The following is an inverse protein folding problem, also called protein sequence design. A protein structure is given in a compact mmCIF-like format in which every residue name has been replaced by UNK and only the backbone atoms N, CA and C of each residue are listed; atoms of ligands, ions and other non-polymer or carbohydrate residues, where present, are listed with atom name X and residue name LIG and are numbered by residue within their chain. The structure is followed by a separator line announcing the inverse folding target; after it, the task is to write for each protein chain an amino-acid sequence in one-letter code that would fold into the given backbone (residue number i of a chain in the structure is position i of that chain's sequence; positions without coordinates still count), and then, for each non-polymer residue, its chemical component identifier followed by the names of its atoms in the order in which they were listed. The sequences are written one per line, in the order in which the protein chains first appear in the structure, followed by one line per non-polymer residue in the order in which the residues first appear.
data_IF_407528914715
#
_entry.id   IF_407528914715
#
_cell.length_a   1.000
_cell.length_b   1.000
_cell.length_c   1.000
_cell.angle_alpha   90.00
_cell.angle_beta   90.00
_cell.angle_gamma   90.00
#
_symmetry.space_group_name_H-M   'P 1'
#
loop_
_entity.id
_entity.type
_entity.pdbx_description
1 polymer ?
#
# COMPACT_ATOMS: atom_id res chain seq x y z
N UNK A 1 -9.04 17.19 -3.34
CA UNK A 1 -8.11 17.45 -1.74
C UNK A 1 -6.91 16.34 -1.87
N UNK A 2 -5.79 16.81 -1.65
CA UNK A 2 -4.74 15.66 -1.27
C UNK A 2 -3.96 16.41 0.32
N UNK A 3 -3.65 15.37 0.36
CA UNK A 3 -2.76 15.06 1.72
C UNK A 3 -1.69 16.37 1.93
N UNK A 4 -1.30 17.17 1.37
CA UNK A 4 -0.54 18.32 1.37
C UNK A 4 -1.29 19.58 1.70
N UNK A 5 -2.54 19.48 0.90
CA UNK A 5 -3.82 20.48 1.22
C UNK A 5 -4.59 20.34 2.64
N UNK A 6 -4.34 19.19 3.11
CA UNK A 6 -5.41 18.60 4.22
C UNK A 6 -4.27 19.01 5.47
N UNK A 7 -2.72 18.82 5.70
CA UNK A 7 -2.15 19.69 6.55
C UNK A 7 -1.99 21.02 6.11
N UNK A 8 -1.76 21.60 5.41
CA UNK A 8 -2.25 23.36 5.29
C UNK A 8 -2.91 23.89 5.90
N UNK A 9 -4.22 23.25 5.99
CA UNK A 9 -5.37 23.51 6.21
C UNK A 9 -5.85 22.85 7.56
N UNK A 10 -5.20 21.87 8.18
CA UNK A 10 -5.29 21.37 9.97
C UNK A 10 -3.57 22.86 10.32
N UNK A 11 -2.72 23.11 9.75
CA UNK A 11 -1.90 23.84 10.29
C UNK A 11 -2.27 25.67 10.98
N UNK A 12 -2.95 25.89 9.56
CA UNK A 12 -4.00 26.90 9.77
C UNK A 12 -5.08 26.92 10.65
N UNK A 13 -5.63 25.98 11.24
CA UNK A 13 -6.40 25.64 12.20
C UNK A 13 -8.05 26.19 11.58
N UNK A 14 -8.30 25.48 10.22
CA UNK A 14 -9.25 25.80 9.40
C UNK A 14 -10.71 24.57 9.59
N UNK A 15 -10.19 23.86 10.33
CA UNK A 15 -11.10 22.68 11.00
C UNK A 15 -11.42 22.89 12.05
N UNK A 16 -12.63 23.34 12.16
CA UNK A 16 -13.25 23.45 13.34
C UNK A 16 -13.59 22.40 14.55
N UNK A 17 -14.01 21.42 13.40
CA UNK A 17 -14.68 20.16 14.26
C UNK A 17 -13.76 18.87 13.52
N UNK A 18 -13.62 17.76 13.72
CA UNK A 18 -13.10 16.43 13.64
C UNK A 18 -13.55 16.41 12.20
N UNK A 19 -14.88 15.92 12.23
CA UNK A 19 -15.77 15.67 10.86
C UNK A 19 -15.26 16.17 9.89
N UNK A 20 -14.87 17.59 9.80
CA UNK A 20 -14.07 18.61 8.60
C UNK A 20 -12.77 17.74 8.41
N UNK A 21 -12.23 17.86 9.15
CA UNK A 21 -11.03 16.84 8.48
C UNK A 21 -11.03 15.29 8.46
N UNK A 22 -11.57 15.03 8.66
CA UNK A 22 -12.18 13.42 8.12
C UNK A 22 -12.81 13.28 6.90
N UNK A 23 -13.55 14.20 6.75
CA UNK A 23 -14.26 14.10 5.52
C UNK A 23 -13.53 14.57 4.30
N UNK A 24 -12.58 15.70 4.62
CA UNK A 24 -11.19 16.13 3.54
C UNK A 24 -10.56 14.97 3.13
N UNK A 25 -9.89 14.04 4.33
CA UNK A 25 -9.14 12.86 4.02
C UNK A 25 -9.65 11.86 3.27
N UNK A 26 -11.37 11.67 3.77
CA UNK A 26 -12.08 10.62 2.77
C UNK A 26 -12.23 10.97 1.45
N UNK A 27 -12.33 12.42 1.17
CA UNK A 27 -12.25 12.93 -0.17
C UNK A 27 -11.53 12.54 -0.75
N UNK A 28 -9.63 12.20 -0.21
CA UNK A 28 -8.60 12.23 -1.09
C UNK A 28 -9.17 10.85 -1.74
N UNK A 29 -9.37 9.51 -0.88
CA UNK A 29 -9.47 8.18 -1.27
C UNK A 29 -10.66 8.37 -2.20
N UNK A 30 -11.83 9.00 -2.53
CA UNK A 30 -13.31 8.70 -3.10
C UNK A 30 -12.52 9.20 -4.37
N UNK A 31 -12.01 10.62 -4.03
CA UNK A 31 -11.28 10.82 -5.65
C UNK A 31 -10.54 10.04 -6.39
N UNK A 32 -9.51 9.76 -5.54
CA UNK A 32 -8.47 8.35 -6.07
C UNK A 32 -9.70 7.22 -7.03
N UNK A 33 -10.43 6.79 -6.53
CA UNK A 33 -11.40 5.91 -6.60
C UNK A 33 -12.00 5.91 -8.03
N UNK A 34 -12.45 7.32 -7.91
CA UNK A 34 -13.36 8.07 -8.65
C UNK A 34 -12.91 8.04 -9.87
N UNK A 35 -11.56 8.89 -10.05
CA UNK A 35 -10.44 8.81 -11.58
C UNK A 35 -9.82 7.37 -11.86
N UNK A 36 -9.82 6.59 -11.58
CA UNK A 36 -8.70 5.18 -11.83
C UNK A 36 -9.81 3.99 -12.06
N UNK A 37 -9.27 3.65 -12.60
CA UNK A 37 -10.78 2.07 -12.95
C UNK A 37 -10.40 1.17 -12.15
N UNK A 38 -11.40 0.32 -11.22
CA UNK A 38 -11.72 -0.61 -10.23
C UNK A 38 -10.52 -1.60 -10.94
N UNK A 39 -9.91 -1.86 -9.80
CA UNK A 39 -8.97 -3.21 -9.93
C UNK A 39 -7.66 -2.47 -10.11
N UNK A 40 -7.16 -1.28 -10.65
CA UNK A 40 -5.95 -0.70 -11.51
C UNK A 40 -5.26 -1.06 -9.78
N UNK A 41 -4.38 -0.41 -9.97
CA UNK A 41 -3.27 -0.54 -9.13
C UNK A 41 -2.88 0.89 -7.75
N UNK A 42 -3.45 1.73 -8.49
CA UNK A 42 -4.18 3.11 -7.95
C UNK A 42 -5.40 3.01 -7.01
N UNK A 43 -6.11 1.96 -7.44
CA UNK A 43 -7.07 1.95 -7.24
C UNK A 43 -7.35 1.04 -5.47
N UNK A 44 -6.72 -0.18 -6.12
CA UNK A 44 -6.37 -0.64 -4.85
C UNK A 44 -5.55 0.44 -3.33
N UNK A 45 -4.69 1.02 -4.17
CA UNK A 45 -3.82 1.55 -3.25
C UNK A 45 -4.48 2.77 -2.30
N UNK A 46 -5.93 3.28 -3.02
CA UNK A 46 -6.31 3.91 -2.20
C UNK A 46 -7.50 3.26 -1.21
N UNK A 47 -8.24 1.76 -1.99
CA UNK A 47 -9.11 1.15 -0.74
C UNK A 47 -8.21 1.09 0.79
N UNK A 48 -6.62 0.56 0.15
CA UNK A 48 -6.00 0.45 1.64
C UNK A 48 -5.38 1.34 2.31
N UNK A 49 -5.03 2.56 1.49
CA UNK A 49 -5.15 3.60 2.61
C UNK A 49 -6.03 4.29 3.29
N UNK A 50 -7.83 4.33 2.32
CA UNK A 50 -8.68 4.28 3.12
C UNK A 50 -8.80 3.46 4.40
N UNK A 51 -8.63 2.09 4.20
CA UNK A 51 -8.53 1.26 5.43
C UNK A 51 -7.69 1.69 6.73
N UNK A 52 -6.52 1.81 6.11
CA UNK A 52 -5.37 2.65 7.54
C UNK A 52 -5.65 3.59 7.96
N UNK A 53 -6.51 4.82 6.83
CA UNK A 53 -6.69 6.03 7.90
C UNK A 53 -7.69 6.21 8.62
N UNK A 54 -8.67 4.76 8.36
CA UNK A 54 -9.82 4.32 9.21
C UNK A 54 -9.35 4.23 10.59
N UNK A 55 -8.74 3.49 10.64
CA UNK A 55 -7.94 2.48 11.68
C UNK A 55 -7.03 3.43 12.70
N UNK A 56 -6.52 4.18 11.98
CA UNK A 56 -5.38 5.24 12.54
C UNK A 56 -6.19 5.98 13.60
N UNK A 57 -7.38 6.73 12.87
CA UNK A 57 -8.58 7.81 13.43
C UNK A 57 -9.09 7.04 13.99
N UNK A 58 -9.27 5.53 14.17
CA UNK A 58 -10.42 4.91 15.45
C UNK A 58 -9.12 5.34 16.22
N UNK A 59 -7.90 5.03 16.06
CA UNK A 59 -6.64 4.55 17.29
C UNK A 59 -6.61 6.03 18.22
N UNK A 60 -6.30 6.82 17.28
CA UNK A 60 -6.50 8.81 17.65
C UNK A 60 -7.72 9.16 18.85
N UNK A 61 -8.93 8.77 18.10
CA UNK A 61 -10.20 9.43 18.75
C UNK A 61 -10.00 8.52 20.10
N UNK A 62 -10.03 7.28 20.36
CA UNK A 62 -9.49 6.68 21.35
C UNK A 62 -8.65 7.02 22.45
N UNK A 63 -7.52 7.39 21.91
CA UNK A 63 -6.46 8.08 22.68
C UNK A 63 -6.54 9.69 23.38
N UNK A 64 -7.38 10.30 22.69
CA UNK A 64 -8.06 11.71 22.92
C UNK A 64 -9.07 11.65 23.62
N UNK A 65 -9.70 10.46 23.82
CA UNK A 65 -11.01 10.23 24.52
C UNK A 65 -12.55 11.09 23.75
N UNK A 66 -12.14 11.53 22.55
CA UNK A 66 -13.03 12.19 21.65
C UNK A 66 -14.70 10.97 21.47
N UNK A 67 -15.29 11.20 22.58
CA UNK A 67 -16.60 11.04 22.42
C UNK A 67 -17.37 10.92 21.02
N UNK A 68 -18.08 9.83 20.20
CA UNK A 68 -18.49 10.68 19.52
C UNK A 68 -19.57 11.58 19.71
N UNK A 69 -19.65 13.05 19.05
CA UNK A 69 -20.54 13.78 18.98
C UNK A 69 -21.84 13.35 18.52
N UNK A 70 -22.57 11.69 19.42
CA UNK A 70 -24.27 11.77 19.77
C UNK A 70 -25.20 12.69 19.79
N UNK A 71 -26.01 13.88 19.26
CA UNK A 71 -26.90 14.45 19.62
C UNK A 71 -26.64 16.08 19.74
N UNK A 72 -26.16 16.20 18.48
CA UNK A 72 -26.92 17.66 17.91
C UNK A 72 -28.38 17.51 17.42
N UNK A 73 -29.23 17.21 18.75
CA UNK A 73 -30.60 17.74 18.93
C UNK A 73 -30.93 18.84 19.56
N UNK A 74 -30.87 20.20 18.93
CA UNK A 74 -32.17 21.23 19.23
C UNK A 74 -31.82 22.46 18.47
N UNK A 75 -32.71 22.80 17.21
CA UNK A 75 -33.20 24.01 16.94
C UNK A 75 -33.84 24.53 15.59
N UNK A 76 -35.43 24.68 16.13
CA UNK A 76 -36.38 23.90 15.55
C UNK A 76 -36.69 25.00 14.11
N UNK A 77 -37.10 24.91 13.12
CA UNK A 77 -38.72 25.40 12.25
C UNK A 77 -37.88 25.26 10.80
N UNK A 78 -38.60 24.49 9.62
CA UNK A 78 -40.00 23.86 9.76
C UNK A 78 -40.43 22.99 8.19
N UNK A 79 -41.17 22.30 8.11
CA UNK A 79 -42.03 21.61 7.16
C UNK A 79 -41.66 20.72 6.30
N UNK A 80 -42.18 19.84 6.67
CA UNK A 80 -43.43 18.88 5.63
C UNK A 80 -42.39 17.88 5.13
N UNK A 81 -42.63 16.29 4.97
CA UNK A 81 -43.19 15.59 3.81
C UNK A 81 -42.07 14.04 4.41
N UNK A 82 -42.80 13.13 4.81
CA UNK A 82 -43.03 11.72 4.38
C UNK A 82 -42.05 11.20 3.22
N UNK A 83 -41.68 10.11 3.49
CA UNK A 83 -42.27 8.51 3.96
C UNK A 83 -41.42 7.08 4.38
N UNK A 84 -41.49 6.70 5.41
CA UNK A 84 -41.66 5.25 5.69
C UNK A 84 -40.29 4.57 5.38
N UNK A 85 -39.68 4.29 6.77
CA UNK A 85 -39.90 2.95 7.99
C UNK A 85 -38.91 1.74 7.07
N UNK A 86 -38.56 1.16 7.64
CA UNK A 86 -38.23 -0.08 8.53
C UNK A 86 -36.71 -0.12 9.28
N UNK A 87 -36.98 -0.37 10.12
CA UNK A 87 -35.90 -0.48 11.28
C UNK A 87 -36.78 -2.12 11.94
N UNK A 88 -35.70 -3.11 11.84
CA UNK A 88 -36.01 -4.27 12.75
C UNK A 88 -35.31 -4.76 13.71
N UNK A 89 -35.27 -3.83 14.73
CA UNK A 89 -34.02 -4.30 16.09
C UNK A 89 -35.02 -6.03 16.25
N UNK A 90 -33.78 -6.61 16.86
CA UNK A 90 -34.32 -7.51 17.97
C UNK A 90 -33.02 -7.81 18.98
N UNK A 91 -33.58 -7.49 20.06
CA UNK A 91 -33.12 -7.39 21.41
C UNK A 91 -33.57 -8.52 21.82
N UNK A 92 -32.46 -9.68 22.54
CA UNK A 92 -32.72 -10.13 23.79
C UNK A 92 -31.89 -10.33 24.76
N UNK A 93 -31.68 -10.18 25.24
CA UNK A 93 -30.66 -9.91 26.52
C UNK A 93 -31.16 -10.79 27.98
N UNK A 94 -29.81 -11.86 28.39
CA UNK A 94 -29.65 -12.30 29.62
C UNK A 94 -28.42 -12.34 30.38
N UNK A 95 -28.59 -11.43 31.80
CA UNK A 95 -27.19 -11.18 32.49
C UNK A 95 -26.66 -11.99 32.69
N UNK A 96 -25.33 -11.49 32.99
CA UNK A 96 -23.92 -11.70 33.78
C UNK A 96 -23.86 -13.04 34.43
N UNK A 97 -22.40 -13.03 34.19
CA UNK A 97 -21.34 -13.48 35.74
C UNK A 97 -20.13 -13.07 35.21
N UNK A 98 -19.72 -12.53 36.53
CA UNK A 98 -18.48 -12.31 36.47
C UNK A 98 -17.56 -12.73 37.14
N UNK A 99 -16.43 -13.47 36.77
CA UNK A 99 -14.91 -13.81 37.42
C UNK A 99 -13.96 -13.62 36.23
N UNK A 100 -12.77 -13.08 37.72
CA UNK A 100 -12.03 -12.29 36.75
C UNK A 100 -10.92 -13.08 36.05
N UNK A 101 -9.71 -12.20 35.09
CA UNK A 101 -8.43 -12.53 34.38
C UNK A 101 -8.39 -11.90 33.81
N UNK A 102 -7.21 -11.27 33.90
CA UNK A 102 -5.58 -10.42 33.79
C UNK A 102 -6.14 -9.66 32.27
N UNK A 103 -5.16 -9.01 32.47
CA UNK A 103 -4.93 -7.89 31.55
C UNK A 103 -3.78 -8.56 30.55
N UNK A 104 -3.96 -9.11 29.57
CA UNK A 104 -3.37 -9.49 28.33
C UNK A 104 -3.77 -8.14 27.58
N UNK A 105 -2.04 -7.52 27.22
CA UNK A 105 -1.78 -6.16 26.15
C UNK A 105 -2.66 -7.11 25.29
N UNK A 106 -3.52 -6.08 24.03
CA UNK A 106 -3.68 -5.63 22.87
C UNK A 106 -2.18 -6.31 22.32
N UNK A 107 -2.52 -7.59 21.70
CA UNK A 107 -2.01 -8.15 20.53
C UNK A 107 -2.01 -7.01 19.42
N UNK A 108 -0.53 -6.82 19.31
CA UNK A 108 -0.54 -5.74 17.78
C UNK A 108 -0.76 -7.00 17.15
N UNK A 109 -1.65 -6.56 16.05
CA UNK A 109 -2.21 -7.67 14.85
C UNK A 109 -1.20 -7.31 13.96
N UNK A 110 -0.37 -8.29 13.92
CA UNK A 110 1.10 -7.89 13.27
C UNK A 110 1.03 -8.26 11.61
N UNK A 111 -0.55 -8.61 10.88
CA UNK A 111 -1.12 -8.86 9.90
C UNK A 111 -1.47 -7.21 9.30
N UNK A 112 -1.37 -6.28 9.60
CA UNK A 112 -2.33 -5.10 9.26
C UNK A 112 -1.41 -4.18 8.80
N UNK A 113 -0.04 -4.24 8.43
CA UNK A 113 0.78 -3.68 7.28
C UNK A 113 0.40 -3.92 6.03
N UNK A 114 -0.42 -4.25 5.50
CA UNK A 114 -1.42 -4.34 4.44
C UNK A 114 -1.42 -2.95 3.81
N UNK A 115 -0.14 -3.00 2.51
CA UNK A 115 -0.03 -1.44 1.96
C UNK A 115 -0.29 -2.49 0.80
N UNK A 116 -1.71 -3.02 0.27
CA UNK A 116 -1.58 -3.71 -0.30
C UNK A 116 -0.74 -5.07 -0.95
N UNK A 117 0.00 -5.19 0.37
CA UNK A 117 1.15 -6.77 -0.63
C UNK A 117 0.50 -7.94 -0.77
N UNK A 118 0.04 -7.89 -2.03
CA UNK A 118 0.22 -9.22 -2.63
C UNK A 118 1.33 -9.81 -2.81
N UNK A 119 1.69 -10.74 -1.59
CA UNK A 119 2.88 -11.54 -1.82
C UNK A 119 2.93 -12.11 -2.93
N UNK A 120 1.96 -12.25 -3.90
CA UNK A 120 2.52 -12.88 -5.14
C UNK A 120 2.69 -12.17 -6.27
N UNK A 121 2.14 -11.00 -6.25
CA UNK A 121 2.82 -9.99 -6.99
C UNK A 121 4.14 -8.97 -6.70
N UNK A 122 4.07 -8.46 -5.80
CA UNK A 122 5.41 -8.06 -5.60
C UNK A 122 6.42 -8.31 -5.12
N UNK A 123 7.61 -7.27 -5.48
CA UNK A 123 8.99 -7.80 -5.26
C UNK A 123 9.65 -6.65 -4.33
N UNK A 124 9.83 -7.39 -3.03
CA UNK A 124 10.40 -6.03 -1.87
C UNK A 124 11.57 -5.08 -2.65
N UNK A 125 11.76 -3.59 -2.57
CA UNK A 125 12.57 -2.83 -2.43
C UNK A 125 14.10 -3.33 -2.57
N UNK A 126 13.85 -3.95 -1.53
CA UNK A 126 15.69 -4.62 -0.88
C UNK A 126 16.36 -5.50 -2.07
N UNK A 127 14.69 -6.18 -2.77
CA UNK A 127 15.62 -7.44 -3.56
C UNK A 127 15.76 -6.74 -5.02
N UNK A 128 14.60 -6.10 -5.40
CA UNK A 128 15.09 -4.76 -6.61
C UNK A 128 16.70 -4.58 -6.61
N UNK A 129 17.02 -3.85 -5.29
CA UNK A 129 18.20 -3.32 -4.37
C UNK A 129 19.38 -4.27 -5.42
N UNK A 130 19.04 -5.57 -4.82
CA UNK A 130 20.38 -6.79 -5.00
C UNK A 130 20.21 -7.34 -6.28
N UNK A 131 18.92 -7.10 -7.22
CA UNK A 131 18.99 -7.47 -8.15
C UNK A 131 19.49 -6.83 -9.09
N UNK A 132 19.60 -4.72 -8.98
CA UNK A 132 20.45 -4.52 -9.75
C UNK A 132 21.98 -4.53 -9.44
N UNK A 133 22.38 -4.95 -8.38
CA UNK A 133 23.48 -4.78 -8.43
C UNK A 133 24.22 -6.19 -8.55
N UNK A 134 23.21 -7.30 -8.73
CA UNK A 134 23.17 -8.68 -9.56
C UNK A 134 23.54 -7.90 -11.17
N UNK A 135 22.53 -7.28 -11.47
CA UNK A 135 23.09 -6.92 -13.09
C UNK A 135 24.52 -6.17 -13.37
N UNK A 136 24.59 -5.65 -12.36
CA UNK A 136 26.14 -4.61 -12.72
C UNK A 136 27.04 -5.94 -12.90
N UNK A 137 27.08 -6.40 -12.06
CA UNK A 137 28.07 -8.28 -12.29
C UNK A 137 28.36 -9.08 -12.56
N UNK A 138 26.92 -9.02 -13.70
CA UNK A 138 26.30 -10.04 -14.89
C UNK A 138 27.99 -9.98 -15.91
N UNK A 139 27.94 -11.32 -16.73
CA UNK A 139 28.58 -11.62 -17.82
C UNK A 139 27.49 -10.76 -19.07
N UNK A 140 28.23 -10.75 -20.48
CA UNK A 140 27.33 -10.12 -21.20
C UNK A 140 26.49 -10.93 -21.39
N UNK A 141 26.46 -12.19 -21.81
CA UNK A 141 25.42 -13.07 -21.98
C UNK A 141 24.44 -13.64 -21.61
N UNK A 142 24.72 -13.23 -19.89
CA UNK A 142 24.03 -13.09 -18.78
C UNK A 142 22.53 -12.21 -19.56
N UNK A 143 23.27 -10.79 -19.40
CA UNK A 143 22.50 -9.84 -19.54
C UNK A 143 21.92 -9.38 -20.93
N UNK A 144 22.29 -10.19 -21.93
CA UNK A 144 21.57 -10.61 -23.27
C UNK A 144 20.03 -11.25 -23.04
N UNK A 145 20.04 -12.54 -22.28
CA UNK A 145 19.71 -13.51 -22.10
C UNK A 145 18.28 -12.83 -21.44
N UNK A 146 18.35 -11.84 -20.72
CA UNK A 146 17.51 -10.91 -19.68
C UNK A 146 16.83 -9.94 -20.51
N UNK A 147 17.31 -9.65 -21.22
CA UNK A 147 17.12 -8.67 -22.02
C UNK A 147 16.10 -9.00 -22.91
N UNK A 148 16.79 -9.93 -23.57
CA UNK A 148 16.00 -10.95 -24.85
C UNK A 148 14.50 -11.50 -23.80
N UNK A 149 14.78 -11.85 -22.65
CA UNK A 149 13.57 -12.62 -21.79
C UNK A 149 12.20 -11.55 -21.98
N UNK A 150 12.95 -10.00 -21.26
CA UNK A 150 12.06 -8.94 -20.93
C UNK A 150 11.62 -8.56 -22.12
N UNK A 151 11.97 -8.40 -23.19
CA UNK A 151 11.68 -7.55 -24.51
C UNK A 151 10.39 -8.54 -25.41
N UNK A 152 10.57 -9.70 -24.90
CA UNK A 152 9.40 -11.02 -25.09
C UNK A 152 8.41 -11.04 -24.22
N UNK A 153 8.55 -10.85 -23.28
CA UNK A 153 7.39 -11.34 -21.86
C UNK A 153 6.91 -10.15 -21.69
N UNK A 154 7.88 -9.48 -21.33
CA UNK A 154 7.22 -7.44 -20.73
C UNK A 154 8.14 -6.55 -21.17
N UNK A 155 7.70 -5.92 -22.32
CA UNK A 155 8.56 -5.21 -23.92
C UNK A 155 7.96 -3.87 -22.91
N UNK A 156 7.00 -3.81 -21.93
CA UNK A 156 7.03 -2.19 -21.14
C UNK A 156 7.76 -2.37 -20.15
N UNK A 157 8.80 -3.29 -19.27
CA UNK A 157 9.80 -2.79 -18.67
C UNK A 157 11.11 -2.63 -19.32
N UNK A 158 11.67 -2.72 -20.53
CA UNK A 158 12.63 -2.10 -21.24
C UNK A 158 12.31 -1.11 -22.39
N UNK A 159 12.91 0.17 -22.17
CA UNK A 159 13.13 1.21 -23.01
C UNK A 159 14.49 0.88 -23.62
N UNK A 160 14.59 1.26 -24.74
CA UNK A 160 15.60 1.48 -25.64
C UNK A 160 15.84 3.02 -26.35
N UNK A 161 17.11 3.51 -26.02
CA UNK A 161 17.14 4.74 -26.21
C UNK A 161 18.39 5.13 -27.38
N UNK A 162 18.70 3.56 -28.15
CA UNK A 162 19.49 3.86 -29.67
C UNK A 162 21.12 3.91 -28.34
N UNK A 163 21.96 4.13 -29.56
CA UNK A 163 23.14 3.79 -29.25
C UNK A 163 24.01 3.16 -27.77
N UNK A 164 23.70 1.67 -28.36
CA UNK A 164 24.00 0.47 -26.81
C UNK A 164 23.39 1.03 -25.83
N UNK A 165 22.18 1.85 -25.45
CA UNK A 165 21.70 1.97 -24.15
C UNK A 165 20.29 1.62 -24.03
N UNK A 166 19.84 0.82 -23.02
CA UNK A 166 18.82 0.01 -22.95
C UNK A 166 18.45 0.36 -21.05
N UNK A 167 17.16 1.11 -20.71
CA UNK A 167 16.53 1.28 -19.76
C UNK A 167 15.57 -0.01 -19.41
N UNK A 168 16.44 -0.26 -18.28
CA UNK A 168 14.88 -1.50 -17.67
C UNK A 168 14.46 -1.07 -16.25
N UNK A 169 13.24 -0.64 -16.30
CA UNK A 169 11.97 -0.38 -15.16
C UNK A 169 11.76 -1.67 -14.42
N UNK A 170 12.92 -1.58 -13.29
CA UNK A 170 13.03 -3.21 -12.41
C UNK A 170 11.36 -2.95 -11.81
N UNK A 171 10.62 -2.08 -11.49
CA UNK A 171 9.46 -1.54 -10.92
C UNK A 171 8.48 -1.88 -11.60
N UNK A 172 8.53 -2.61 -13.04
CA UNK A 172 7.64 -2.70 -13.86
C UNK A 172 7.47 -4.25 -14.28
N UNK A 173 8.81 -4.93 -13.07
CA UNK A 173 8.90 -6.21 -13.96
C UNK A 173 8.01 -6.84 -12.74
N UNK A 174 7.04 -8.00 -13.29
CA UNK A 174 6.49 -9.23 -12.54
C UNK A 174 7.59 -10.12 -12.09
N UNK A 175 6.73 -9.84 -11.08
CA UNK A 175 7.93 -11.30 -9.60
C UNK A 175 7.85 -12.78 -10.34
N UNK A 176 7.07 -12.72 -11.10
CA UNK A 176 7.71 -13.77 -11.98
C UNK A 176 8.68 -14.22 -12.87
N UNK A 177 8.77 -13.03 -13.75
CA UNK A 177 9.65 -12.76 -14.41
C UNK A 177 10.94 -12.25 -13.90
N UNK A 178 11.00 -11.34 -12.91
CA UNK A 178 12.08 -10.82 -11.83
C UNK A 178 12.64 -12.15 -11.14
N UNK A 179 12.01 -13.14 -10.71
CA UNK A 179 12.81 -14.26 -9.98
C UNK A 179 13.48 -14.84 -11.30
N UNK A 180 12.81 -15.01 -12.39
CA UNK A 180 13.25 -16.11 -13.28
C UNK A 180 14.84 -15.25 -13.89
N UNK A 181 15.03 -13.82 -13.53
CA UNK A 181 16.08 -12.99 -14.24
C UNK A 181 16.92 -13.03 -13.03
N UNK A 182 16.32 -12.87 -11.88
CA UNK A 182 17.44 -13.31 -10.39
C UNK A 182 17.96 -14.62 -10.82
N UNK A 183 17.26 -15.84 -10.75
CA UNK A 183 18.22 -16.87 -11.54
C UNK A 183 18.99 -17.40 -12.28
N UNK A 184 18.45 -16.48 -13.54
CA UNK A 184 19.81 -16.64 -14.58
C UNK A 184 20.79 -16.01 -14.35
N UNK A 185 20.77 -14.10 -13.40
CA UNK A 185 22.16 -13.88 -12.95
C UNK A 185 22.61 -14.52 -11.82
N UNK A 186 22.24 -15.46 -10.94
CA UNK A 186 22.92 -16.00 -10.33
C UNK A 186 23.57 -17.37 -10.42
N UNK A 187 22.91 -17.76 -11.61
CA UNK A 187 23.40 -18.72 -12.66
C UNK A 187 25.13 -18.14 -13.52
N UNK A 188 24.75 -17.08 -13.90
CA UNK A 188 26.19 -16.68 -14.75
C UNK A 188 27.15 -16.46 -13.62
N UNK A 189 26.76 -16.05 -12.58
CA UNK A 189 27.88 -15.33 -11.61
C UNK A 189 28.66 -16.84 -11.11
N UNK A 190 27.94 -18.42 -10.68
CA UNK A 190 28.48 -19.32 -10.69
C UNK A 190 29.79 -19.93 -11.78
N UNK A 191 29.73 -19.02 -13.02
CA UNK A 191 30.43 -19.94 -14.17
C UNK A 191 31.34 -19.00 -14.22
N UNK A 192 31.60 -17.40 -13.89
CA UNK A 192 32.93 -16.93 -13.80
C UNK A 192 34.49 -17.32 -13.46
N UNK A 193 35.31 -17.41 -14.23
CA UNK A 193 36.33 -18.04 -13.83
C UNK A 193 37.18 -16.97 -12.66
N UNK A 194 37.30 -18.15 -11.32
CA UNK A 194 37.70 -17.69 -10.35
C UNK A 194 39.52 -17.26 -10.84
N UNK A 195 39.50 -16.23 -11.36
CA UNK A 195 41.21 -15.90 -11.16
C UNK A 195 41.48 -15.10 -10.43
N UNK A 196 42.65 -15.52 -9.22
CA UNK A 196 43.53 -14.86 -8.53
C UNK A 196 44.45 -16.28 -8.29
N UNK A 197 45.17 -17.07 -8.93
CA UNK A 197 46.46 -17.53 -8.31
C UNK A 197 47.47 -16.25 -8.73
N UNK A 198 48.41 -16.20 -7.63
CA UNK A 198 49.57 -14.95 -7.32
C UNK A 198 50.54 -16.07 -7.48
N UNK A 199 51.35 -15.57 -9.06
CA UNK A 199 52.24 -15.93 -9.14
C UNK A 199 53.53 -15.00 -8.44
N UNK A 200 53.93 -15.11 -7.68
CA UNK A 200 55.35 -14.46 -6.90
C UNK A 200 56.49 -15.21 -7.71
N UNK A 201 57.30 -14.53 -8.28
CA UNK A 201 58.94 -14.61 -8.97
C UNK A 201 60.01 -14.85 -8.16
#
# INVERSE_FOLDING_TARGET
MDLSTVRKNLEKGRFKYFEEFFSDVQLIWSNCKNYNVSGSDIYRLAENMERRSKKLIRDLKEQLKIENPSEFKNGKAGGSGDSSEDDEERKDSKKKEVNGGSRKGGLMDEDDDDFGYDPERYVPFDEKVEFADLMKRATKDGLTNIVNYLLEKQPEAVEDYGNDRLQIKVDMIEKQAFQYCKDVLNQNLKEAPNKRQKTQK
#
